data_IF_259907085778
#
_entry.id   IF_259907085778
#
_cell.length_a   1.000
_cell.length_b   1.000
_cell.length_c   1.000
_cell.angle_alpha   90.00
_cell.angle_beta   90.00
_cell.angle_gamma   90.00
#
_symmetry.space_group_name_H-M   'P 1'
#
loop_
_entity.id
_entity.type
_entity.pdbx_description
1 polymer ?
#
# COMPACT_ATOMS: atom_id res chain seq x y z
N UNK A 1 6.30 12.88 18.41
CA UNK A 1 6.60 10.86 18.14
C UNK A 1 7.97 10.69 17.92
N UNK A 2 7.88 9.26 18.76
CA UNK A 2 9.58 8.88 18.62
C UNK A 2 9.35 7.45 17.54
N UNK A 3 10.79 8.54 16.50
CA UNK A 3 11.11 7.04 15.86
C UNK A 3 11.94 6.00 16.48
N UNK A 4 11.20 4.67 15.92
CA UNK A 4 11.94 3.51 16.43
C UNK A 4 12.75 2.72 15.43
N UNK A 5 13.50 1.94 15.65
CA UNK A 5 14.38 1.22 14.61
C UNK A 5 14.17 -0.21 15.25
N UNK A 6 13.65 -1.53 14.57
CA UNK A 6 14.55 -2.71 14.27
C UNK A 6 15.10 -3.50 13.36
N UNK A 7 16.17 -3.99 13.39
CA UNK A 7 16.86 -4.66 11.94
C UNK A 7 16.83 -3.75 10.91
N UNK A 8 17.00 -2.59 11.07
CA UNK A 8 17.24 -1.40 9.54
C UNK A 8 15.93 -1.09 9.08
N UNK A 9 14.64 -1.45 9.51
CA UNK A 9 13.34 -1.23 9.44
C UNK A 9 13.02 -0.08 10.13
N UNK A 10 13.06 1.31 10.06
CA UNK A 10 12.80 2.57 10.70
C UNK A 10 10.99 2.37 10.74
N UNK A 11 10.27 2.39 11.71
CA UNK A 11 8.89 2.79 12.00
C UNK A 11 8.51 3.37 13.24
N UNK A 12 7.08 3.93 12.79
CA UNK A 12 6.67 4.31 14.39
C UNK A 12 5.07 3.72 14.48
N UNK A 13 4.90 3.54 16.03
CA UNK A 13 3.69 2.99 16.36
C UNK A 13 2.84 4.06 17.43
N UNK A 14 2.10 3.73 17.03
CA UNK A 14 0.75 4.79 17.94
C UNK A 14 -0.20 4.41 18.39
N UNK A 15 -0.98 4.57 19.65
CA UNK A 15 -2.35 4.25 20.49
C UNK A 15 -2.17 2.68 20.79
N UNK A 16 -3.03 2.10 21.10
CA UNK A 16 -2.95 1.08 21.46
C UNK A 16 -4.43 -0.19 21.35
N UNK A 17 -4.36 -0.81 21.62
CA UNK A 17 -5.55 -2.12 21.36
C UNK A 17 -4.89 -3.15 20.08
N UNK A 18 -5.77 -3.56 19.13
CA UNK A 18 -5.74 -4.91 17.95
C UNK A 18 -4.70 -3.67 17.15
N UNK A 19 -4.14 -4.57 16.46
CA UNK A 19 -2.86 -4.09 15.78
C UNK A 19 -3.56 -3.82 14.10
N UNK A 20 -3.13 -2.97 13.66
CA UNK A 20 -2.84 -2.18 12.03
C UNK A 20 -1.42 -2.59 11.85
N UNK A 21 -1.19 -3.19 10.83
CA UNK A 21 0.47 -3.11 10.16
C UNK A 21 -0.20 -2.21 8.63
N UNK A 22 0.88 -1.05 8.23
CA UNK A 22 0.61 -0.07 7.24
C UNK A 22 2.07 -0.52 6.49
N UNK A 23 1.84 -0.94 5.15
CA UNK A 23 3.03 -0.71 4.19
C UNK A 23 1.90 -0.19 2.81
N UNK A 24 3.62 0.38 2.82
CA UNK A 24 3.57 1.94 1.84
C UNK A 24 4.17 1.08 0.61
N UNK A 25 3.48 1.91 -0.82
CA UNK A 25 4.24 0.96 -2.15
C UNK A 25 5.59 1.64 -2.28
N UNK A 26 5.54 1.13 -3.56
CA UNK A 26 7.27 1.57 -3.74
C UNK A 26 7.52 2.60 -4.14
N UNK A 27 8.57 3.68 -4.05
CA UNK A 27 9.05 4.77 -3.78
C UNK A 27 8.08 5.79 -2.66
N UNK A 28 7.64 4.72 -2.30
CA UNK A 28 6.41 5.67 -0.45
C UNK A 28 7.43 5.25 0.33
N UNK A 29 6.77 6.31 1.14
CA UNK A 29 7.59 6.10 2.76
C UNK A 29 6.06 5.82 3.99
N UNK A 30 6.98 5.58 5.35
CA UNK A 30 5.61 5.68 5.91
C UNK A 30 4.46 6.46 5.95
N UNK A 31 5.73 8.23 5.86
CA UNK A 31 4.34 9.30 6.12
C UNK A 31 2.98 9.13 5.48
N UNK A 32 2.83 8.25 4.16
CA UNK A 32 2.56 8.58 2.89
C UNK A 32 1.26 7.79 3.50
N UNK A 33 1.22 6.58 4.49
CA UNK A 33 0.11 5.83 5.03
C UNK A 33 -0.07 6.59 6.26
N UNK A 34 0.92 6.73 7.26
CA UNK A 34 0.77 7.61 8.58
C UNK A 34 -0.12 8.66 8.29
N UNK A 35 -0.03 9.68 7.15
CA UNK A 35 -0.71 10.85 7.25
C UNK A 35 -2.09 10.86 6.60
N UNK A 36 -2.01 9.88 5.88
CA UNK A 36 -3.69 9.89 5.48
C UNK A 36 -4.16 9.02 6.20
N UNK A 37 -3.55 7.90 7.09
CA UNK A 37 -4.48 7.14 7.99
C UNK A 37 -5.25 8.08 9.46
N UNK A 38 -3.97 8.75 10.26
CA UNK A 38 -4.14 8.86 11.30
C UNK A 38 -5.34 11.06 10.89
N UNK A 39 -5.61 11.61 9.94
CA UNK A 39 -6.61 12.46 9.58
C UNK A 39 -7.80 11.26 9.98
N UNK A 40 -8.34 10.21 9.57
CA UNK A 40 -9.19 9.73 10.32
C UNK A 40 -9.53 9.02 12.29
N UNK A 41 -10.62 9.75 13.10
CA UNK A 41 -10.38 9.52 14.52
C UNK A 41 -10.74 8.20 14.45
N UNK A 42 -10.99 7.19 13.75
CA UNK A 42 -11.94 5.92 13.91
C UNK A 42 -10.94 5.12 13.78
N UNK A 43 -9.57 5.27 13.57
CA UNK A 43 -8.88 4.17 13.96
C UNK A 43 -7.62 4.78 15.26
N UNK A 44 -8.81 5.39 16.14
CA UNK A 44 -7.62 5.68 17.82
C UNK A 44 -7.85 4.47 18.28
N UNK A 45 -8.16 3.99 18.60
CA UNK A 45 -8.60 2.85 19.37
C UNK A 45 -7.88 1.58 18.73
N UNK A 46 -6.91 1.67 17.86
CA UNK A 46 -5.83 0.55 17.36
C UNK A 46 -4.68 1.39 17.36
N UNK A 47 -3.94 0.11 17.76
CA UNK A 47 -2.44 0.21 17.91
C UNK A 47 -1.98 -0.21 16.22
N UNK A 48 -1.39 1.23 15.86
CA UNK A 48 -0.88 1.16 14.07
C UNK A 48 0.67 0.99 14.30
N UNK A 49 1.06 0.74 13.06
CA UNK A 49 2.49 1.02 13.36
C UNK A 49 2.67 0.78 11.46
N UNK A 50 3.25 2.02 11.84
CA UNK A 50 3.75 2.33 10.18
C UNK A 50 5.33 2.11 9.91
N UNK A 51 5.15 1.52 9.35
CA UNK A 51 6.84 1.33 8.27
C UNK A 51 7.52 1.64 7.66
N UNK A 52 8.75 2.09 7.17
CA UNK A 52 9.33 2.18 5.90
C UNK A 52 10.35 0.81 5.44
N UNK A 53 9.59 0.61 4.40
CA UNK A 53 10.22 -0.39 3.60
C UNK A 53 11.89 -0.78 2.98
N UNK A 54 12.34 -1.86 3.61
CA UNK A 54 13.79 -1.33 2.84
C UNK A 54 13.99 -0.42 2.04
N UNK A 55 14.99 0.15 2.17
CA UNK A 55 15.96 0.83 0.45
C UNK A 55 14.57 2.17 0.44
N UNK A 56 13.39 2.49 1.07
CA UNK A 56 12.84 3.65 1.08
C UNK A 56 12.10 4.26 2.46
N UNK A 57 12.14 5.57 2.53
CA UNK A 57 12.20 6.23 3.47
C UNK A 57 13.33 6.37 4.32
N UNK A 58 13.27 6.03 5.26
CA UNK A 58 14.43 6.05 6.94
C UNK A 58 14.79 5.11 7.35
N UNK A 59 14.26 3.94 6.62
CA UNK A 59 15.11 2.32 6.34
C UNK A 59 16.03 2.25 5.84
N UNK A 60 17.40 1.30 6.18
CA UNK A 60 18.29 0.76 5.62
C UNK A 60 18.37 -0.09 4.23
N UNK A 61 19.09 0.07 3.35
CA UNK A 61 19.50 -0.91 2.35
C UNK A 61 19.58 -2.09 3.02
N UNK A 62 19.24 -3.35 2.42
CA UNK A 62 19.62 -4.99 2.27
C UNK A 62 20.22 -5.10 1.17
N UNK A 63 21.51 -6.05 1.27
CA UNK A 63 22.49 -6.65 0.66
C UNK A 63 22.04 -6.77 -0.58
N UNK A 64 20.77 -7.73 -0.25
CA UNK A 64 20.07 -8.42 -1.75
C UNK A 64 19.06 -7.20 -1.83
N UNK A 65 18.80 -7.11 -2.90
CA UNK A 65 17.49 -5.90 -3.51
C UNK A 65 16.99 -6.86 -4.04
N UNK A 66 16.08 -7.94 -3.14
CA UNK A 66 15.26 -8.90 -3.43
C UNK A 66 13.05 -8.80 -2.62
N UNK A 67 12.45 -9.21 -3.36
CA UNK A 67 11.38 -9.13 -2.89
C UNK A 67 11.65 -10.44 -2.20
N UNK A 68 12.01 -11.05 -2.01
CA UNK A 68 11.94 -12.45 -1.21
C UNK A 68 12.82 -11.79 -0.17
N UNK A 69 14.16 -10.84 0.44
CA UNK A 69 14.83 -10.85 1.01
C UNK A 69 14.18 -9.37 1.72
N UNK A 70 13.45 -8.38 1.12
CA UNK A 70 12.31 -7.73 1.81
C UNK A 70 11.39 -8.72 2.82
N UNK A 71 11.02 -9.51 2.01
CA UNK A 71 9.91 -10.30 3.11
C UNK A 71 10.46 -11.03 4.19
N UNK A 72 11.52 -11.61 3.77
CA UNK A 72 12.46 -12.00 5.14
C UNK A 72 12.62 -10.98 6.33
N UNK A 73 12.61 -9.90 5.62
CA UNK A 73 13.01 -8.74 6.85
C UNK A 73 11.79 -8.36 7.29
N UNK A 74 10.14 -8.26 6.84
CA UNK A 74 9.48 -8.28 7.19
C UNK A 74 8.98 -9.40 8.53
N UNK A 75 9.33 -10.48 8.07
CA UNK A 75 8.86 -11.56 8.81
C UNK A 75 9.46 -11.60 10.50
N UNK A 76 10.99 -11.05 10.50
CA UNK A 76 11.45 -10.76 11.59
C UNK A 76 11.25 -9.83 12.17
N UNK A 77 10.75 -8.78 11.40
CA UNK A 77 10.30 -7.40 12.03
C UNK A 77 8.98 -7.89 12.82
N UNK A 78 7.80 -8.72 12.14
CA UNK A 78 6.84 -9.19 12.62
C UNK A 78 6.78 -10.05 13.64
N UNK A 79 7.56 -10.82 13.53
CA UNK A 79 7.80 -11.59 14.81
C UNK A 79 8.45 -10.79 16.17
N UNK A 80 9.40 -10.30 15.79
CA UNK A 80 9.43 -9.19 17.08
C UNK A 80 8.48 -8.24 17.73
N UNK A 81 8.10 -7.85 16.72
CA UNK A 81 7.62 -6.35 17.04
C UNK A 81 5.61 -6.75 17.32
N UNK A 82 5.26 -7.93 16.78
CA UNK A 82 4.01 -8.21 16.59
C UNK A 82 3.80 -9.39 17.99
N UNK A 83 4.77 -10.38 17.42
CA UNK A 83 4.42 -11.49 18.09
C UNK A 83 3.70 -12.26 17.59
N UNK A 84 2.42 -13.44 18.58
CA UNK A 84 1.81 -14.40 18.35
C UNK A 84 0.58 -13.44 18.63
N UNK A 85 0.34 -12.28 18.52
CA UNK A 85 -0.88 -11.15 18.41
C UNK A 85 -1.14 -11.43 17.10
N UNK A 86 -2.99 -11.57 17.09
CA UNK A 86 -3.69 -11.36 15.69
C UNK A 86 -3.26 -9.49 15.45
N UNK A 87 -3.48 -9.48 14.48
CA UNK A 87 -2.90 -7.90 13.45
C UNK A 87 -3.95 -8.08 12.32
N UNK A 88 -4.21 -6.69 11.82
CA UNK A 88 -4.78 -6.61 10.55
C UNK A 88 -3.55 -5.88 9.49
N UNK A 89 -3.15 -6.92 8.67
CA UNK A 89 -2.36 -5.66 7.36
C UNK A 89 -3.16 -5.43 6.52
N UNK A 90 -2.63 -3.67 6.20
CA UNK A 90 -3.04 -2.54 5.38
C UNK A 90 -2.00 -2.71 4.08
N UNK A 91 -2.29 -2.81 3.08
CA UNK A 91 -1.11 -2.65 1.69
C UNK A 91 -1.31 -2.14 0.46
N UNK A 92 -0.48 -1.02 0.24
CA UNK A 92 -0.70 -0.35 -0.92
C UNK A 92 -0.15 -0.36 -2.35
N UNK A 93 -0.23 -1.13 -3.56
CA UNK A 93 0.50 -0.92 -4.67
C UNK A 93 1.60 -2.34 -4.19
N UNK A 94 3.03 -2.09 -4.53
CA UNK A 94 3.57 -2.80 -3.59
C UNK A 94 4.00 -3.59 -2.48
N UNK A 95 3.42 -2.36 -1.60
CA UNK A 95 2.95 -2.60 0.02
C UNK A 95 1.92 -3.63 -0.10
N UNK A 96 0.39 -4.26 -1.17
CA UNK A 96 -0.70 -4.85 -1.07
C UNK A 96 0.28 -6.20 -1.65
N UNK A 97 1.24 -6.11 -2.11
CA UNK A 97 2.18 -7.34 -2.87
C UNK A 97 2.77 -8.15 -1.89
N UNK A 98 3.33 -7.41 -0.50
CA UNK A 98 3.82 -7.67 0.52
C UNK A 98 2.61 -8.12 1.83
N UNK A 99 1.81 -7.77 1.50
CA UNK A 99 0.75 -7.67 2.66
C UNK A 99 -0.16 -9.00 2.16
N UNK A 100 -0.42 -9.58 1.04
CA UNK A 100 -0.30 -10.67 0.52
C UNK A 100 0.63 -12.22 0.79
N UNK A 101 1.37 -11.82 0.75
CA UNK A 101 2.49 -12.54 1.47
C UNK A 101 2.81 -12.93 3.03
N UNK A 102 2.36 -11.39 3.16
CA UNK A 102 2.44 -11.84 5.16
C UNK A 102 0.81 -12.40 5.26
N UNK A 103 -0.02 -11.73 4.83
CA UNK A 103 -1.35 -12.98 4.65
C UNK A 103 -1.32 -14.45 4.76
N UNK A 104 -0.35 -14.74 3.83
CA UNK A 104 -0.08 -15.90 3.26
C UNK A 104 0.15 -16.82 4.47
N UNK A 105 1.64 -16.26 5.15
CA UNK A 105 2.27 -17.02 6.02
C UNK A 105 1.93 -16.91 7.36
N UNK A 106 1.23 -15.72 7.82
CA UNK A 106 0.65 -15.54 9.13
C UNK A 106 -0.90 -16.06 8.96
N UNK A 107 -1.59 -16.78 8.58
CA UNK A 107 -2.86 -17.25 8.48
C UNK A 107 -3.82 -17.39 9.55
N UNK A 108 -3.04 -17.58 10.49
CA UNK A 108 -3.96 -17.87 11.98
C UNK A 108 -3.90 -16.35 12.72
N UNK A 109 -3.37 -15.85 12.36
CA UNK A 109 -2.79 -14.30 13.11
C UNK A 109 -3.38 -13.18 12.01
N UNK A 110 -3.61 -13.20 10.89
CA UNK A 110 -4.25 -12.22 10.10
C UNK A 110 -5.27 -12.12 10.00
N UNK A 111 -6.37 -11.53 11.01
CA UNK A 111 -7.31 -11.59 10.68
C UNK A 111 -8.28 -10.63 9.88
N UNK A 112 -7.49 -9.40 8.98
CA UNK A 112 -8.39 -8.54 7.90
C UNK A 112 -7.11 -8.58 6.96
N UNK A 113 -7.60 -7.87 5.76
CA UNK A 113 -6.55 -7.73 4.76
C UNK A 113 -7.03 -6.35 3.85
N UNK A 114 -6.62 -5.51 3.85
CA UNK A 114 -7.02 -3.84 3.37
C UNK A 114 -5.70 -3.49 2.13
N UNK A 115 -6.52 -3.98 0.97
CA UNK A 115 -5.56 -3.74 -0.24
C UNK A 115 -5.93 -2.62 -1.01
N UNK A 116 -5.24 -2.09 -1.46
CA UNK A 116 -5.38 -0.26 -2.27
C UNK A 116 -4.57 -0.91 -3.49
N UNK A 117 -4.88 -1.16 -4.92
CA UNK A 117 -4.27 -1.24 -5.92
C UNK A 117 -3.18 -1.84 -6.10
N UNK A 118 -3.23 -3.48 -5.05
CA UNK A 118 -2.37 -4.12 -5.01
C UNK A 118 -2.10 -4.91 -6.01
N UNK A 119 -0.01 -4.89 -6.34
CA UNK A 119 0.32 -5.91 -7.38
C UNK A 119 0.05 -7.42 -6.66
N UNK A 120 -0.59 -7.90 -8.49
CA UNK A 120 -0.22 -9.34 -8.16
C UNK A 120 0.03 -9.90 -9.06
N UNK A 121 0.73 -9.46 -9.94
CA UNK A 121 1.72 -9.86 -11.05
C UNK A 121 2.93 -8.97 -11.00
N UNK A 122 4.08 -9.62 -10.01
CA UNK A 122 5.41 -8.81 -10.11
C UNK A 122 6.13 -8.70 -11.35
N UNK A 123 6.32 -9.73 -12.59
CA UNK A 123 6.55 -9.06 -13.63
C UNK A 123 5.69 -8.04 -14.47
N UNK A 124 6.25 -6.92 -14.69
CA UNK A 124 5.36 -5.37 -15.49
C UNK A 124 5.33 -5.69 -16.49
N UNK A 125 6.05 -6.72 -17.67
CA UNK A 125 5.68 -7.11 -18.83
C UNK A 125 4.32 -8.43 -19.12
N UNK A 126 3.54 -8.11 -18.10
CA UNK A 126 2.90 -9.34 -17.89
C UNK A 126 1.39 -8.78 -17.49
N UNK A 127 1.50 -7.53 -17.27
CA UNK A 127 0.54 -6.82 -16.69
C UNK A 127 -0.59 -5.98 -17.75
N UNK A 128 -1.91 -6.17 -17.42
CA UNK A 128 -2.38 -5.76 -18.20
C UNK A 128 -3.17 -4.40 -17.42
N UNK A 129 -2.58 -3.00 -17.73
CA UNK A 129 -2.50 -1.93 -17.24
C UNK A 129 -3.68 -1.04 -18.32
N UNK A 130 -4.22 0.10 -17.93
CA UNK A 130 -5.53 1.05 -18.28
C UNK A 130 -4.31 2.00 -18.70
N UNK A 131 -5.20 2.50 -20.00
CA UNK A 131 -4.86 3.73 -20.40
C UNK A 131 -5.08 4.78 -19.33
N UNK A 132 -4.23 5.39 -19.23
CA UNK A 132 -4.48 6.64 -17.77
C UNK A 132 -5.25 8.04 -18.61
N UNK A 133 -5.99 8.64 -17.51
CA UNK A 133 -7.12 9.32 -17.80
C UNK A 133 -6.91 10.48 -16.59
N UNK A 134 -6.92 11.82 -17.26
CA UNK A 134 -7.17 12.78 -16.14
C UNK A 134 -8.92 13.48 -15.76
N UNK A 135 -9.02 13.31 -15.04
CA UNK A 135 -10.30 13.99 -14.84
C UNK A 135 -10.16 15.75 -14.04
N UNK A 136 -9.95 16.87 -14.97
CA UNK A 136 -9.95 18.07 -14.06
C UNK A 136 -11.06 18.54 -13.31
N UNK A 137 -10.91 19.11 -12.05
CA UNK A 137 -11.84 19.33 -11.40
C UNK A 137 -12.19 20.92 -10.98
N UNK A 138 -12.40 21.65 -10.55
CA UNK A 138 -12.84 23.28 -11.05
C UNK A 138 -11.70 24.02 -10.77
N UNK A 139 -11.22 25.06 -11.64
CA UNK A 139 -10.35 25.96 -11.56
C UNK A 139 -8.98 25.78 -11.01
N UNK A 140 -7.67 25.10 -11.22
CA UNK A 140 -6.90 25.23 -10.81
C UNK A 140 -5.57 26.25 -11.28
N UNK A 141 -5.51 27.23 -9.69
CA UNK A 141 -4.72 28.28 -9.81
C UNK A 141 -3.52 27.37 -9.74
N UNK A 142 -3.34 26.48 -10.16
CA UNK A 142 -1.44 25.69 -9.95
C UNK A 142 -0.58 26.77 -11.05
N UNK A 143 0.45 27.12 -10.64
CA UNK A 143 1.28 27.79 -11.27
C UNK A 143 2.33 26.90 -11.66
N UNK A 144 2.58 26.28 -13.06
CA UNK A 144 2.79 25.06 -13.76
C UNK A 144 4.54 24.90 -13.92
N UNK A 145 5.29 25.70 -12.97
CA UNK A 145 6.38 25.59 -12.72
C UNK A 145 6.56 24.99 -11.74
N UNK A 146 6.23 24.20 -11.23
CA UNK A 146 6.66 22.76 -9.98
C UNK A 146 7.25 21.74 -11.10
N UNK A 147 8.59 21.58 -10.86
CA UNK A 147 8.92 20.46 -11.34
C UNK A 147 8.43 18.87 -11.06
N UNK A 148 7.64 19.01 -10.06
CA UNK A 148 6.69 17.31 -9.57
C UNK A 148 5.02 17.62 -10.12
N UNK A 149 4.66 18.72 -11.09
CA UNK A 149 3.39 18.60 -10.80
C UNK A 149 3.37 18.02 -12.76
N UNK A 150 4.16 17.61 -13.43
CA UNK A 150 4.03 16.47 -14.37
C UNK A 150 3.97 14.67 -13.80
N UNK A 151 5.00 14.66 -13.02
CA UNK A 151 4.50 13.68 -12.12
C UNK A 151 3.28 12.83 -11.56
N UNK A 152 2.46 14.27 -10.83
CA UNK A 152 1.39 13.96 -10.61
C UNK A 152 0.29 13.48 -11.54
N UNK A 153 0.35 15.13 -12.64
CA UNK A 153 -0.69 14.75 -13.62
C UNK A 153 -0.53 13.04 -14.18
N UNK A 154 0.87 12.31 -14.48
CA UNK A 154 1.27 11.38 -14.90
C UNK A 154 0.08 10.26 -13.92
N UNK A 155 0.35 10.62 -12.75
CA UNK A 155 0.10 9.05 -11.39
C UNK A 155 -1.27 9.94 -10.98
N UNK A 156 -2.05 9.94 -11.43
CA UNK A 156 -3.43 10.87 -10.66
C UNK A 156 -4.39 11.02 -11.64
N UNK A 157 -5.69 10.83 -11.33
CA UNK A 157 -6.89 10.87 -11.87
C UNK A 157 -7.28 12.04 -12.01
N UNK A 158 -7.94 11.92 -10.70
CA UNK A 158 -8.32 13.75 -10.22
C UNK A 158 -7.08 14.38 -9.96
N UNK A 159 -8.00 15.45 -10.82
CA UNK A 159 -6.53 17.00 -10.98
C UNK A 159 -7.11 18.32 -10.66
N UNK A 160 -6.90 18.55 -9.21
CA UNK A 160 -7.37 19.86 -8.85
C UNK A 160 -5.82 19.96 -7.36
N UNK A 161 -6.33 21.40 -6.66
CA UNK A 161 -5.89 21.89 -6.02
C UNK A 161 -5.63 20.80 -4.81
N UNK A 162 -6.76 20.03 -4.23
CA UNK A 162 -6.86 19.43 -3.07
C UNK A 162 -5.66 17.95 -3.61
N UNK A 163 -6.12 17.34 -4.68
CA UNK A 163 -5.15 16.43 -4.95
C UNK A 163 -3.65 16.63 -5.26
N UNK A 164 -3.55 17.71 -5.60
CA UNK A 164 -2.10 18.28 -5.63
C UNK A 164 -1.42 18.36 -3.92
N UNK A 165 -2.15 19.01 -3.31
CA UNK A 165 -1.88 18.84 -2.38
C UNK A 165 -1.43 17.75 -1.06
N UNK A 166 -2.47 16.73 -1.86
CA UNK A 166 -1.90 15.42 -0.86
C UNK A 166 -0.86 14.82 -1.83
N UNK A 167 -1.19 15.29 -2.78
CA UNK A 167 0.63 14.50 -3.73
C UNK A 167 1.38 14.70 -2.72
N UNK A 168 1.81 16.47 -2.87
CA UNK A 168 2.94 17.04 -2.00
C UNK A 168 2.86 15.97 -0.74
N UNK A 169 2.01 15.94 0.21
CA UNK A 169 2.16 15.79 1.68
C UNK A 169 2.21 14.17 1.53
N UNK A 170 1.65 13.35 0.67
CA UNK A 170 1.53 11.88 1.06
C UNK A 170 2.53 11.21 -0.25
N UNK A 171 3.27 11.78 -1.70
CA UNK A 171 3.86 10.91 -2.36
C UNK A 171 5.66 11.40 -2.37
N UNK A 172 5.26 13.09 -2.88
CA UNK A 172 6.48 13.44 -2.89
C UNK A 172 7.60 13.21 -2.02
N UNK A 173 7.29 13.22 -0.81
CA UNK A 173 8.45 13.17 0.47
C UNK A 173 8.98 11.52 0.78
N UNK A 174 7.82 10.34 0.01
CA UNK A 174 8.69 8.87 -0.61
C UNK A 174 9.42 9.36 -2.01
N UNK A 175 9.59 9.76 -2.79
CA UNK A 175 9.88 9.96 -4.10
C UNK A 175 10.92 10.36 -3.97
N UNK A 176 11.49 11.66 -2.97
CA UNK A 176 12.53 12.08 -2.75
C UNK A 176 13.75 11.52 -1.98
N UNK A 177 13.40 10.80 -1.15
CA UNK A 177 14.16 9.70 -0.27
C UNK A 177 14.49 8.30 -0.65
N UNK A 178 13.83 7.61 -1.23
CA UNK A 178 13.40 6.31 -1.97
C UNK A 178 14.81 6.47 -2.84
N UNK A 179 15.81 4.70 -2.28
CA UNK A 179 16.97 4.87 -2.76
C UNK A 179 16.79 3.83 -4.08
N UNK A 180 17.33 4.66 -5.24
CA UNK A 180 16.50 4.58 -6.62
C UNK A 180 17.36 3.47 -7.16
N UNK A 181 18.75 3.54 -6.55
CA UNK A 181 19.76 2.46 -7.51
C UNK A 181 19.27 0.98 -6.79
N UNK A 182 18.93 0.99 -5.20
CA UNK A 182 18.67 -0.19 -4.71
C UNK A 182 17.11 -0.55 -5.15
N UNK A 183 15.71 0.45 -5.72
CA UNK A 183 14.98 -0.08 -5.69
C UNK A 183 15.08 -0.39 -7.57
N UNK A 184 15.67 0.30 -8.20
CA UNK A 184 15.82 0.16 -9.65
C UNK A 184 16.46 -1.83 -10.07
N UNK A 185 17.58 -2.09 -9.30
CA UNK A 185 18.39 -2.93 -9.01
C UNK A 185 16.96 -4.42 -8.55
N UNK A 186 15.76 -4.25 -7.45
CA UNK A 186 15.19 -4.90 -6.83
C UNK A 186 14.15 -4.77 -8.27
N UNK A 187 13.30 -4.21 -8.93
CA UNK A 187 12.42 -3.92 -10.07
C UNK A 187 13.10 -4.98 -11.48
N UNK A 188 14.33 -4.69 -11.41
CA UNK A 188 14.80 -5.27 -12.79
C UNK A 188 15.03 -6.58 -12.82
N UNK A 189 15.45 -7.24 -11.67
CA UNK A 189 16.00 -8.55 -11.17
C UNK A 189 15.28 -9.52 -10.25
N UNK A 190 14.48 -9.12 -9.36
CA UNK A 190 14.06 -9.72 -8.23
C UNK A 190 12.69 -9.44 -7.79
N UNK A 191 12.43 -8.55 -8.89
CA UNK A 191 10.90 -7.86 -8.07
C UNK A 191 9.80 -8.85 -7.48
N UNK A 192 9.63 -10.42 -8.16
CA UNK A 192 8.94 -11.38 -7.71
C UNK A 192 9.33 -11.74 -6.40
N UNK A 193 8.41 -12.43 -5.94
CA UNK A 193 8.51 -13.87 -4.78
C UNK A 193 8.78 -15.07 -5.25
N UNK A 194 8.96 -15.72 -4.83
CA UNK A 194 9.87 -17.55 -5.04
C UNK A 194 8.59 -18.14 -4.84
N UNK A 195 7.20 -17.69 -4.15
CA UNK A 195 6.22 -18.10 -4.05
C UNK A 195 5.12 -17.51 -4.68
N UNK A 196 5.19 -16.59 -5.60
CA UNK A 196 4.16 -15.73 -6.29
C UNK A 196 2.69 -16.32 -6.55
N UNK A 197 2.90 -17.71 -6.66
CA UNK A 197 1.58 -18.72 -7.47
C UNK A 197 0.80 -19.31 -5.57
N UNK A 198 1.60 -19.28 -5.08
CA UNK A 198 0.84 -19.53 -3.84
C UNK A 198 -0.25 -18.63 -3.17
N UNK A 199 0.67 -17.11 -3.61
CA UNK A 199 -0.35 -16.16 -3.45
C UNK A 199 -1.88 -15.94 -3.71
N UNK A 200 -2.24 -17.00 -4.83
CA UNK A 200 -3.42 -17.08 -5.05
C UNK A 200 -4.74 -17.84 -4.61
N UNK A 201 -3.76 -18.01 -3.38
CA UNK A 201 -4.31 -18.95 -2.17
C UNK A 201 -4.43 -18.35 -0.53
N UNK A 202 -3.87 -17.03 -1.01
CA UNK A 202 -4.17 -17.03 0.52
C UNK A 202 -5.01 -16.34 1.46
N UNK A 203 -5.39 -15.97 2.50
CA UNK A 203 -6.26 -15.49 3.16
C UNK A 203 -7.95 -16.19 2.94
N UNK A 204 -7.58 -17.68 3.16
CA UNK A 204 -9.33 -18.59 3.11
C UNK A 204 -9.92 -18.06 4.12
N UNK A 205 -9.54 -17.86 5.20
CA UNK A 205 -10.43 -17.47 6.86
C UNK A 205 -10.18 -16.23 6.99
N UNK A 206 -9.65 -15.23 6.13
CA UNK A 206 -9.31 -13.50 6.43
C UNK A 206 -10.24 -12.80 5.64
N UNK A 207 -11.04 -11.86 6.49
CA UNK A 207 -11.44 -10.90 6.01
C UNK A 207 -10.78 -9.78 5.02
N UNK A 208 -11.04 -9.55 3.45
CA UNK A 208 -10.52 -9.21 2.57
C UNK A 208 -10.80 -8.18 1.60
N UNK A 209 -10.43 -6.71 1.85
CA UNK A 209 -11.23 -5.89 1.34
C UNK A 209 -9.97 -4.97 0.42
N UNK A 210 -10.51 -5.33 -0.63
CA UNK A 210 -9.51 -4.64 -1.95
C UNK A 210 -10.11 -3.58 -3.10
N UNK A 211 -9.50 -2.44 -3.01
CA UNK A 211 -10.23 -1.42 -3.52
C UNK A 211 -9.26 -1.01 -4.52
N UNK A 212 -10.02 -1.22 -6.20
CA UNK A 212 -8.67 -0.94 -7.74
C UNK A 212 -9.42 0.69 -7.98
N UNK A 213 -8.49 1.03 -8.41
CA UNK A 213 -8.76 1.94 -9.52
C UNK A 213 -8.92 1.65 -10.72
N UNK A 214 -9.83 2.29 -11.55
CA UNK A 214 -10.50 1.46 -12.95
C UNK A 214 -9.12 2.18 -14.03
N UNK A 215 -8.36 3.72 -13.82
CA UNK A 215 -7.62 4.05 -14.55
C UNK A 215 -6.36 3.68 -14.29
N UNK A 216 -6.05 2.86 -13.40
CA UNK A 216 -4.61 2.57 -13.34
C UNK A 216 -3.53 1.81 -14.05
N UNK A 217 -2.22 2.80 -14.32
CA UNK A 217 -2.08 2.25 -15.73
C UNK A 217 -0.77 1.66 -14.85
N UNK A 218 -0.25 1.43 -13.31
CA UNK A 218 0.88 0.93 -13.15
C UNK A 218 0.90 -0.70 -12.91
N UNK A 219 -0.19 -0.86 -12.28
CA UNK A 219 -0.87 -2.32 -12.09
C UNK A 219 -2.38 -2.61 -12.46
N UNK A 220 -3.10 -1.91 -12.96
CA UNK A 220 -4.26 -2.31 -13.54
C UNK A 220 -4.92 -2.48 -12.72
N UNK A 221 -6.54 -3.26 -13.05
CA UNK A 221 -7.67 -3.66 -12.27
C UNK A 221 -8.41 -5.14 -12.80
N UNK A 222 -8.20 -5.33 -13.76
CA UNK A 222 -7.89 -6.50 -14.10
C UNK A 222 -7.83 -8.07 -14.05
N UNK A 223 -6.49 -8.65 -13.82
CA UNK A 223 -5.83 -9.38 -13.09
C UNK A 223 -6.46 -9.18 -12.09
N UNK A 224 -6.11 -8.21 -10.81
CA UNK A 224 -6.42 -8.18 -9.45
C UNK A 224 -8.39 -8.63 -9.14
N UNK A 225 -9.03 -8.04 -10.32
CA UNK A 225 -10.54 -8.45 -9.88
C UNK A 225 -10.17 -10.14 -10.40
N UNK A 226 -9.70 -10.16 -11.59
CA UNK A 226 -9.78 -11.82 -11.95
C UNK A 226 -9.69 -12.75 -10.66
N UNK A 227 -8.56 -12.37 -9.61
CA UNK A 227 -8.12 -12.84 -8.64
C UNK A 227 -8.81 -12.95 -7.80
N UNK A 228 -9.45 -11.76 -7.44
CA UNK A 228 -10.10 -11.35 -5.51
C UNK A 228 -11.21 -12.51 -6.17
N UNK A 229 -12.32 -11.72 -6.96
CA UNK A 229 -13.72 -12.61 -7.49
C UNK A 229 -13.64 -14.05 -7.22
N UNK A 230 -12.86 -14.96 -7.15
CA UNK A 230 -12.60 -16.43 -6.75
C UNK A 230 -12.54 -16.50 -5.47
N UNK A 231 -12.16 -15.32 -4.59
CA UNK A 231 -12.18 -15.23 -3.57
C UNK A 231 -13.43 -15.24 -2.65
N UNK A 232 -14.66 -16.00 -1.93
CA UNK A 232 -15.24 -15.98 -1.04
C UNK A 232 -15.50 -15.15 -0.10
N UNK A 233 -14.43 -14.76 0.79
CA UNK A 233 -14.29 -13.76 2.06
C UNK A 233 -13.22 -12.09 1.79
N UNK A 234 -13.86 -12.20 -0.15
CA UNK A 234 -13.36 -11.06 -0.51
C UNK A 234 -14.18 -10.10 -0.91
N UNK A 235 -14.64 -8.58 -0.48
CA UNK A 235 -15.04 -7.48 -0.97
C UNK A 235 -14.24 -6.52 -1.84
N UNK A 236 -14.92 -6.66 -3.21
CA UNK A 236 -13.98 -5.69 -4.28
C UNK A 236 -14.91 -4.63 -4.57
N UNK A 237 -14.08 -3.63 -4.46
CA UNK A 237 -14.82 -2.39 -5.07
C UNK A 237 -13.69 -1.77 -6.02
N UNK A 238 -13.94 -1.42 -7.53
CA UNK A 238 -13.79 -1.17 -8.42
C UNK A 238 -14.44 0.54 -8.75
N UNK A 239 -13.37 1.76 -8.10
CA UNK A 239 -13.74 3.28 -8.44
C UNK A 239 -13.39 3.60 -9.78
N UNK A 240 -14.63 4.39 -10.51
CA UNK A 240 -14.46 4.57 -11.93
C UNK A 240 -13.90 5.98 -12.18
N UNK A 241 -13.27 6.36 -11.09
CA UNK A 241 -12.53 8.03 -11.20
C UNK A 241 -11.42 7.87 -10.26
N UNK A 242 -10.60 6.83 -10.35
CA UNK A 242 -9.83 6.67 -9.50
C UNK A 242 -8.98 5.77 -10.11
N UNK A 243 -7.66 6.71 -10.13
CA UNK A 243 -5.99 5.55 -11.03
C UNK A 243 -5.10 4.33 -9.68
N UNK A 244 -3.97 4.91 -10.11
CA UNK A 244 -2.89 4.09 -8.83
C UNK A 244 -3.03 4.99 -7.63
N UNK A 245 -2.52 6.10 -7.82
CA UNK A 245 -3.28 6.61 -6.27
C UNK A 245 -4.38 7.10 -5.35
N UNK A 246 -4.85 6.04 -5.19
CA UNK A 246 -6.61 5.88 -5.06
C UNK A 246 -6.84 6.55 -3.61
N UNK A 247 -5.42 6.65 -2.93
CA UNK A 247 -5.90 7.56 -1.30
C UNK A 247 -6.50 9.52 -2.15
N UNK A 248 -5.51 9.70 -3.31
CA UNK A 248 -5.91 10.75 -3.59
C UNK A 248 -7.32 10.96 -4.41
N UNK A 249 -7.00 10.00 -5.49
CA UNK A 249 -8.23 10.16 -6.24
C UNK A 249 -9.84 9.90 -5.48
N UNK A 250 -9.92 9.32 -4.36
CA UNK A 250 -10.86 8.95 -3.78
C UNK A 250 -10.64 8.91 -2.10
N UNK A 251 -10.11 9.70 -1.07
CA UNK A 251 -9.72 9.45 0.13
C UNK A 251 -11.12 8.87 1.01
N UNK A 252 -11.96 10.01 0.77
CA UNK A 252 -13.14 9.76 1.74
C UNK A 252 -14.21 8.28 1.48
N UNK A 253 -13.87 7.66 0.07
CA UNK A 253 -14.20 6.19 -0.01
C UNK A 253 -12.68 5.00 0.64
N UNK A 254 -12.23 5.35 0.51
CA UNK A 254 -10.73 4.65 1.33
C UNK A 254 -11.11 4.53 2.23
N UNK A 255 -11.40 5.44 3.50
CA UNK A 255 -11.85 5.89 4.76
C UNK A 255 -13.01 4.93 5.25
N UNK A 256 -14.04 5.13 4.41
CA UNK A 256 -15.33 4.66 4.83
C UNK A 256 -15.60 2.71 4.54
N UNK A 257 -14.71 2.36 3.34
CA UNK A 257 -14.57 0.77 3.06
C UNK A 257 -13.51 0.43 4.46
N UNK A 258 -12.24 1.14 4.90
CA UNK A 258 -11.14 0.91 5.99
C UNK A 258 -12.27 0.58 7.06
N UNK A 259 -12.85 1.18 7.61
CA UNK A 259 -13.74 1.73 8.69
C UNK A 259 -14.70 0.58 8.65
N UNK A 260 -15.59 0.19 7.67
CA UNK A 260 -16.21 -0.85 7.29
C UNK A 260 -15.56 -2.51 7.46
N UNK A 261 -14.42 -2.35 7.04
CA UNK A 261 -13.46 -3.77 7.50
C UNK A 261 -13.42 -3.68 9.01
N UNK A 262 -12.31 -2.97 9.59
CA UNK A 262 -11.79 -3.06 10.71
C UNK A 262 -12.99 -2.99 11.65
N UNK A 263 -14.55 -2.44 11.84
CA UNK A 263 -15.40 -2.22 12.66
C UNK A 263 -16.54 -3.80 12.80
N UNK A 264 -16.54 -4.04 11.37
CA UNK A 264 -17.39 -5.64 11.35
C UNK A 264 -16.99 -6.79 11.27
N UNK A 265 -15.47 -6.70 12.30
CA UNK A 265 -15.32 -8.05 12.60
C UNK A 265 -16.28 -8.98 13.86
N UNK A 266 -17.23 -8.31 14.27
CA UNK A 266 -17.60 -8.74 15.66
C UNK A 266 -19.44 -9.45 15.13
N UNK A 267 -19.83 -9.44 13.49
CA UNK A 267 -20.97 -10.53 13.08
C UNK A 267 -20.17 -11.34 12.51
#
# INVERSE_FOLDING_TARGET
MVLKQYNGIQYQDLGEGELILFLHGLFLDKNSTQIFFEKDSQISNFKRIYLDLPGMGDSAIIEEPSSNAIFKKLVAFIDHIIGEKSFIVYGHSYGGYLAQAIAHHYQNQVSAVFLTCPVVIADDNLRITEKHKNEFGDEMKITTNDAFFSDFEAMNVMINETSWLAYQELILPGLQKANQVFIGKLQKNSYGLSFEKELDHFGSETKIQVVLGRYDHVVGYKQQLALFVQKENADITLLSSAGHNIMIDQPGTIYSLFNKLINNKNQ
#
